data_IF_237089086619
#
_entry.id   IF_237089086619
#
_cell.length_a   1.000
_cell.length_b   1.000
_cell.length_c   1.000
_cell.angle_alpha   90.00
_cell.angle_beta   90.00
_cell.angle_gamma   90.00
#
_symmetry.space_group_name_H-M   'P 1'
#
loop_
_entity.id
_entity.type
_entity.pdbx_description
1 polymer ?
#
# COMPACT_ATOMS: atom_id res chain seq x y z
N UNK A 1 1.95 -18.48 41.03
CA UNK A 1 1.71 -17.49 39.56
C UNK A 1 0.57 -16.91 39.68
N UNK A 2 -0.69 -18.15 39.65
CA UNK A 2 -2.15 -17.08 39.49
C UNK A 2 -2.62 -16.36 40.70
N UNK A 3 -2.15 -16.61 42.34
CA UNK A 3 -2.72 -15.86 42.72
C UNK A 3 -1.92 -14.59 43.39
N UNK A 4 -0.62 -14.20 42.62
CA UNK A 4 -0.14 -13.20 42.79
C UNK A 4 -0.40 -12.11 41.47
N UNK A 5 -1.26 -12.58 40.25
CA UNK A 5 -1.72 -11.77 39.41
C UNK A 5 -3.28 -11.21 40.02
N UNK A 6 -3.88 -12.25 40.48
CA UNK A 6 -5.35 -11.72 41.20
C UNK A 6 -4.89 -10.70 42.24
N UNK A 7 -3.86 -10.78 42.96
CA UNK A 7 -3.56 -9.59 44.07
C UNK A 7 -3.20 -8.74 43.23
N UNK A 8 -2.84 -8.26 42.36
CA UNK A 8 -1.73 -7.53 41.22
C UNK A 8 -2.73 -6.69 40.72
N UNK A 9 -3.90 -7.33 40.32
CA UNK A 9 -5.68 -6.47 39.75
C UNK A 9 -6.01 -6.12 41.05
N UNK A 10 -5.97 -6.55 42.00
CA UNK A 10 -6.85 -6.32 42.81
C UNK A 10 -6.16 -4.84 43.82
N UNK A 11 -4.73 -4.70 43.62
CA UNK A 11 -3.93 -3.79 44.07
C UNK A 11 -4.36 -2.80 43.04
N UNK A 12 -4.11 -2.55 41.57
CA UNK A 12 -4.56 -1.76 40.71
C UNK A 12 -5.63 -1.50 40.56
N UNK A 13 -6.53 -1.85 40.88
CA UNK A 13 -8.26 -1.25 40.72
C UNK A 13 -8.54 -0.85 42.08
N UNK A 14 -7.89 -1.06 43.07
CA UNK A 14 -7.67 0.09 44.39
C UNK A 14 -6.86 0.87 44.32
N UNK A 15 -5.97 1.21 43.66
CA UNK A 15 -5.54 2.75 43.16
C UNK A 15 -6.21 3.78 42.52
N UNK A 16 -6.88 2.79 41.96
CA UNK A 16 -7.63 4.12 40.88
C UNK A 16 -8.65 5.02 42.16
N UNK A 17 -8.86 4.69 43.29
CA UNK A 17 -9.25 5.38 44.47
C UNK A 17 -8.82 5.87 45.48
N UNK A 18 -8.04 4.72 46.06
CA UNK A 18 -7.56 5.34 46.90
C UNK A 18 -5.31 5.82 46.73
N UNK A 19 -4.46 6.27 47.23
CA UNK A 19 -3.36 6.17 47.28
C UNK A 19 -2.74 5.55 46.79
N UNK A 20 -2.56 4.77 47.86
CA UNK A 20 -1.78 3.45 48.58
C UNK A 20 -2.73 2.15 48.76
N UNK A 21 -2.38 0.97 48.37
CA UNK A 21 -3.57 -0.12 48.52
C UNK A 21 -1.88 -1.22 49.50
N UNK A 22 -3.15 -1.91 50.36
CA UNK A 22 -2.35 -3.17 51.07
C UNK A 22 -3.26 -4.66 50.59
N UNK A 23 -1.98 -4.95 50.29
CA UNK A 23 -2.70 -6.78 50.28
C UNK A 23 -1.52 -7.64 50.63
N UNK A 24 -2.46 -8.75 51.08
CA UNK A 24 -1.55 -9.96 51.84
C UNK A 24 -1.21 -11.28 50.53
N UNK A 25 -0.41 -11.50 50.34
CA UNK A 25 0.27 -12.21 49.49
C UNK A 25 0.53 -13.98 50.23
N UNK A 26 -0.25 -14.90 50.08
CA UNK A 26 0.12 -16.15 50.01
C UNK A 26 1.39 -16.45 49.40
N UNK A 27 2.75 -17.07 50.19
CA UNK A 27 3.86 -17.34 49.42
C UNK A 27 4.62 -18.59 49.96
N UNK A 28 5.61 -19.34 49.33
CA UNK A 28 5.77 -20.69 49.96
C UNK A 28 6.62 -19.91 51.36
N UNK A 29 6.43 -20.16 52.68
CA UNK A 29 6.52 -20.35 53.53
C UNK A 29 6.00 -18.93 54.74
N UNK A 30 4.78 -18.69 54.22
CA UNK A 30 3.65 -17.97 55.14
C UNK A 30 2.77 -17.08 53.69
N UNK A 31 2.13 -15.72 54.56
CA UNK A 31 1.62 -14.83 54.61
C UNK A 31 2.89 -14.00 54.71
N UNK A 32 2.53 -12.88 53.43
CA UNK A 32 3.47 -11.41 53.28
C UNK A 32 2.41 -10.53 52.82
N UNK A 33 2.79 -8.95 53.61
CA UNK A 33 2.11 -7.94 53.00
C UNK A 33 2.91 -7.41 52.28
N UNK A 34 2.07 -6.70 51.18
CA UNK A 34 2.92 -5.79 50.11
C UNK A 34 1.60 -4.57 50.43
N UNK A 35 2.45 -3.50 50.47
CA UNK A 35 1.81 -2.10 50.23
C UNK A 35 2.36 -1.49 49.24
N UNK A 36 1.54 -1.06 48.14
CA UNK A 36 1.48 -0.06 46.83
C UNK A 36 1.10 0.91 46.57
N UNK A 37 2.16 2.00 46.46
CA UNK A 37 1.21 3.69 46.59
C UNK A 37 1.36 4.04 44.99
N UNK A 38 0.31 4.52 44.97
CA UNK A 38 -0.11 4.87 43.21
C UNK A 38 0.97 5.54 42.70
N UNK A 39 1.91 6.08 43.37
CA UNK A 39 2.74 7.38 42.48
C UNK A 39 3.78 5.52 42.17
N UNK A 40 4.13 4.74 43.12
CA UNK A 40 5.04 3.58 42.57
C UNK A 40 4.15 2.60 40.82
N UNK A 41 3.04 3.02 41.28
CA UNK A 41 2.51 1.99 40.07
C UNK A 41 2.13 2.78 38.80
N UNK A 42 2.23 3.89 38.77
CA UNK A 42 2.12 5.17 37.82
C UNK A 42 3.62 5.13 37.04
N UNK A 43 4.66 4.86 37.92
CA UNK A 43 5.85 5.22 37.34
C UNK A 43 6.17 3.71 36.71
N UNK A 44 5.73 3.02 37.09
CA UNK A 44 5.77 1.19 36.20
C UNK A 44 5.19 1.20 35.11
N UNK A 45 3.94 1.44 34.88
CA UNK A 45 3.20 1.94 33.91
C UNK A 45 3.54 3.32 32.70
N UNK A 46 3.91 4.27 33.30
CA UNK A 46 4.26 5.25 32.67
C UNK A 46 4.79 5.40 30.84
N UNK A 47 5.95 4.26 30.86
CA UNK A 47 6.59 4.30 29.36
C UNK A 47 5.14 3.28 28.53
N UNK A 48 3.97 2.73 29.19
CA UNK A 48 2.64 2.24 27.95
C UNK A 48 2.20 3.22 27.68
N UNK A 49 1.82 3.98 28.95
CA UNK A 49 0.45 5.15 28.73
C UNK A 49 1.88 6.18 27.62
N UNK A 50 2.44 6.59 27.90
CA UNK A 50 3.72 7.46 26.32
C UNK A 50 3.60 6.76 25.05
N UNK A 51 3.86 5.37 25.14
CA UNK A 51 3.30 4.45 24.20
C UNK A 51 2.09 4.66 23.33
N UNK A 52 0.74 4.82 23.66
CA UNK A 52 -0.55 5.42 23.51
C UNK A 52 -0.21 6.89 22.85
N UNK A 53 0.02 7.84 23.35
CA UNK A 53 0.13 8.84 22.87
C UNK A 53 0.77 9.01 21.61
N UNK A 54 2.25 8.07 21.08
CA UNK A 54 2.29 7.98 19.78
C UNK A 54 1.27 7.66 18.94
N UNK A 55 0.23 6.29 19.18
CA UNK A 55 -0.90 6.17 18.32
C UNK A 55 -1.86 7.35 17.65
N UNK A 56 -2.25 8.06 19.54
CA UNK A 56 -2.96 9.34 19.45
C UNK A 56 -2.42 10.34 18.32
N UNK A 57 -1.57 10.75 18.42
CA UNK A 57 -0.84 11.72 17.73
C UNK A 57 -0.56 11.37 16.34
N UNK A 58 -0.33 9.83 15.91
CA UNK A 58 -0.77 9.69 14.53
C UNK A 58 -2.01 9.67 14.01
N UNK A 59 -3.33 9.07 14.68
CA UNK A 59 -4.48 9.15 14.07
C UNK A 59 -4.80 10.81 13.88
N UNK A 60 -4.68 11.98 14.93
CA UNK A 60 -4.87 12.74 14.21
C UNK A 60 -3.77 13.50 12.80
N UNK A 61 -2.95 13.14 13.01
CA UNK A 61 -2.31 13.60 11.23
C UNK A 61 -2.38 12.76 10.44
N UNK A 62 -3.35 11.70 10.27
CA UNK A 62 -3.66 10.30 9.78
C UNK A 62 -5.30 11.29 9.03
N UNK A 63 -5.88 11.77 9.91
CA UNK A 63 -6.99 12.39 10.13
C UNK A 63 -7.05 14.28 9.69
N UNK A 64 -5.88 14.78 9.48
CA UNK A 64 -5.80 16.19 9.37
C UNK A 64 -6.17 16.87 10.54
N UNK A 65 -6.87 16.61 11.43
CA UNK A 65 -7.53 16.93 12.75
C UNK A 65 -6.30 17.45 13.56
N UNK A 66 -6.33 19.05 14.08
CA UNK A 66 -5.36 19.34 15.45
C UNK A 66 -6.47 19.08 16.56
N UNK A 67 -5.73 18.96 17.82
CA UNK A 67 -6.24 18.13 19.15
C UNK A 67 -7.42 19.67 19.77
N UNK A 68 -7.51 20.72 18.84
CA UNK A 68 -8.06 22.09 19.37
C UNK A 68 -9.56 21.74 18.27
N UNK A 69 -9.77 20.98 17.33
CA UNK A 69 -10.78 20.88 16.54
C UNK A 69 -11.67 19.43 17.15
N UNK A 70 -11.47 18.70 17.86
CA UNK A 70 -11.98 18.14 18.57
C UNK A 70 -13.11 18.35 19.35
N UNK A 71 -14.36 17.87 19.24
CA UNK A 71 -15.34 17.87 20.16
C UNK A 71 -15.25 17.61 21.47
N UNK A 72 -14.54 16.01 22.02
CA UNK A 72 -14.33 15.86 23.08
C UNK A 72 -13.09 14.73 23.18
N UNK A 73 -12.87 13.86 23.62
CA UNK A 73 -12.13 12.91 24.13
C UNK A 73 -12.77 11.87 24.92
N UNK A 74 -13.37 10.46 24.04
CA UNK A 74 -13.74 9.76 25.08
C UNK A 74 -12.96 8.54 25.32
N UNK A 75 -13.09 7.75 26.72
CA UNK A 75 -12.02 6.91 26.97
C UNK A 75 -12.61 5.67 26.61
N UNK A 76 -12.09 4.14 26.38
CA UNK A 76 -12.78 2.94 26.14
C UNK A 76 -12.10 1.97 27.26
N UNK A 77 -12.62 0.86 27.86
CA UNK A 77 -11.85 0.05 28.42
C UNK A 77 -11.46 0.34 30.18
N UNK A 78 -11.28 -0.36 30.87
CA UNK A 78 -10.70 -0.49 32.27
C UNK A 78 -9.42 -0.32 32.38
N UNK A 79 -8.72 0.13 31.39
CA UNK A 79 -7.48 0.38 31.84
C UNK A 79 -7.54 2.06 31.67
N UNK A 80 -8.50 2.74 31.38
CA UNK A 80 -8.65 3.91 31.46
C UNK A 80 -9.01 4.62 32.73
N UNK A 81 -9.86 4.14 33.39
CA UNK A 81 -9.49 4.62 34.76
C UNK A 81 -8.63 4.55 35.34
N UNK A 82 -7.28 4.17 35.01
CA UNK A 82 -6.00 4.61 35.86
C UNK A 82 -5.76 6.19 35.98
N UNK A 83 -4.95 6.83 37.01
CA UNK A 83 -5.67 7.98 37.06
C UNK A 83 -4.48 8.85 35.94
N UNK A 84 -3.63 8.43 35.98
CA UNK A 84 -2.16 8.45 34.80
C UNK A 84 -3.24 8.90 33.52
N UNK A 85 -3.84 7.78 33.11
CA UNK A 85 -4.04 8.01 31.56
C UNK A 85 -4.58 8.99 31.41
N UNK A 86 -6.27 9.26 32.48
CA UNK A 86 -6.94 10.41 32.07
C UNK A 86 -5.78 11.90 32.16
N UNK A 87 -4.98 11.99 33.28
CA UNK A 87 -3.80 13.19 33.42
C UNK A 87 -2.93 12.89 31.41
N UNK A 88 -2.85 12.08 31.57
CA UNK A 88 -1.57 12.57 30.60
C UNK A 88 -2.72 12.95 28.85
N UNK A 89 -3.60 11.82 28.93
CA UNK A 89 -4.84 12.38 27.70
C UNK A 89 -5.22 13.92 27.63
N UNK A 90 -5.51 14.27 29.08
CA UNK A 90 -5.88 15.56 29.17
C UNK A 90 -4.72 16.48 28.95
N UNK A 91 -3.43 15.98 29.01
CA UNK A 91 -2.44 17.23 28.76
C UNK A 91 -1.67 16.93 27.33
N UNK A 92 -2.54 15.79 26.58
CA UNK A 92 -2.08 15.37 25.23
C UNK A 92 -3.29 16.21 24.05
N UNK A 93 -4.58 15.86 24.75
CA UNK A 93 -5.50 16.97 23.54
C UNK A 93 -6.06 18.43 23.96
N UNK A 94 -5.48 18.98 25.65
CA UNK A 94 -5.39 20.00 25.77
C UNK A 94 -7.11 20.26 26.47
N UNK A 95 -7.62 19.29 26.72
CA UNK A 95 -9.15 19.20 27.05
C UNK A 95 -9.45 17.91 28.02
N UNK A 96 -10.08 17.70 28.99
CA UNK A 96 -10.31 16.45 30.02
C UNK A 96 -11.32 15.80 29.44
N UNK A 97 -11.19 14.61 29.18
CA UNK A 97 -12.02 13.23 29.09
C UNK A 97 -13.50 13.52 29.02
N UNK A 98 -14.37 13.25 28.44
CA UNK A 98 -15.85 12.69 29.26
C UNK A 98 -15.74 11.95 29.68
N UNK A 99 -16.74 11.94 30.47
CA UNK A 99 -17.04 10.32 31.72
C UNK A 99 -18.33 10.58 31.54
N UNK A 100 -19.28 10.67 30.57
CA UNK A 100 -20.81 10.67 30.75
C UNK A 100 -21.05 9.17 30.51
N UNK A 101 -19.91 7.99 30.08
CA UNK A 101 -19.94 6.79 29.73
C UNK A 101 -19.20 6.00 30.28
N UNK A 102 -19.53 4.78 31.31
CA UNK A 102 -19.06 3.90 31.94
C UNK A 102 -18.18 3.51 30.91
N UNK A 103 -16.69 3.45 30.64
CA UNK A 103 -15.53 3.01 29.71
C UNK A 103 -15.81 1.16 29.83
N UNK A 104 -16.33 0.14 30.54
CA UNK A 104 -16.77 -0.75 30.71
C UNK A 104 -17.87 -1.03 30.07
N UNK A 105 -19.16 -0.39 30.32
CA UNK A 105 -20.33 -0.64 29.36
C UNK A 105 -20.82 -0.36 28.31
N UNK A 106 -19.68 0.42 27.76
CA UNK A 106 -19.98 1.14 26.39
C UNK A 106 -20.19 0.39 25.30
N UNK A 107 -18.95 -1.17 25.24
CA UNK A 107 -19.12 -1.88 24.17
C UNK A 107 -20.43 -2.35 24.17
N UNK A 108 -20.77 -2.71 25.39
CA UNK A 108 -21.95 -3.94 25.17
C UNK A 108 -22.91 -2.46 25.11
N UNK A 109 -23.08 -1.29 25.53
CA UNK A 109 -23.93 -0.39 24.84
C UNK A 109 -24.35 0.04 23.50
N UNK A 110 -22.73 0.14 22.77
CA UNK A 110 -22.73 0.27 21.40
C UNK A 110 -23.13 -1.38 20.47
N UNK A 111 -22.88 -2.21 21.06
CA UNK A 111 -23.42 -3.63 20.39
C UNK A 111 -24.81 -3.91 20.51
N UNK A 112 -25.65 -3.44 21.43
CA UNK A 112 -26.79 -3.25 21.62
C UNK A 112 -27.75 -2.06 20.38
N UNK A 113 -26.75 -1.34 20.36
CA UNK A 113 -27.72 -0.04 19.10
C UNK A 113 -27.44 -0.93 18.07
N UNK A 114 -25.73 -1.51 17.85
CA UNK A 114 -25.98 -2.12 16.76
C UNK A 114 -26.34 -3.17 16.19
N UNK A 115 -26.98 -4.08 17.37
CA UNK A 115 -28.28 -5.43 16.75
C UNK A 115 -29.50 -4.89 16.58
N UNK A 116 -29.83 -3.59 17.43
CA UNK A 116 -31.25 -2.64 17.01
C UNK A 116 -31.74 -2.63 15.75
N UNK A 117 -30.27 -1.74 15.20
CA UNK A 117 -30.50 -1.61 13.65
C UNK A 117 -29.88 -2.60 12.53
N UNK A 118 -29.51 -3.04 12.87
CA UNK A 118 -29.87 -4.61 12.25
C UNK A 118 -30.69 -6.01 11.94
N UNK A 119 -31.50 -5.42 13.38
CA UNK A 119 -32.65 -6.15 13.44
C UNK A 119 -33.78 -5.26 12.88
N UNK A 120 -33.53 -3.70 12.25
CA UNK A 120 -34.69 -3.14 11.31
C UNK A 120 -35.21 -1.98 11.97
N UNK A 121 -34.64 -1.58 13.52
CA UNK A 121 -35.51 -0.60 14.00
C UNK A 121 -35.22 0.50 13.05
N UNK A 122 -36.52 1.08 12.73
CA UNK A 122 -36.87 1.93 11.13
C UNK A 122 -36.46 3.61 12.00
N UNK A 123 -36.56 3.74 13.52
CA UNK A 123 -36.30 4.97 14.10
C UNK A 123 -34.96 5.44 14.50
N UNK A 124 -33.70 4.55 14.12
CA UNK A 124 -32.48 4.28 14.56
C UNK A 124 -31.96 4.17 13.02
N UNK A 125 -31.94 3.45 12.25
CA UNK A 125 -31.15 2.69 11.15
C UNK A 125 -30.81 4.25 10.03
N UNK A 126 -31.21 5.51 10.48
CA UNK A 126 -30.81 6.69 9.25
C UNK A 126 -29.72 7.51 10.17
N UNK A 127 -29.39 7.50 11.55
CA UNK A 127 -28.96 8.41 12.59
C UNK A 127 -27.50 7.91 12.48
N UNK A 128 -27.07 6.46 12.00
CA UNK A 128 -26.09 5.61 12.63
C UNK A 128 -25.13 5.01 11.23
N UNK A 129 -24.18 5.63 10.61
CA UNK A 129 -23.25 4.71 9.77
C UNK A 129 -22.35 4.46 10.36
N UNK A 130 -22.38 2.87 10.53
CA UNK A 130 -20.78 2.46 11.02
C UNK A 130 -20.28 2.03 10.00
N UNK A 131 -18.48 2.52 9.58
CA UNK A 131 -17.89 2.29 8.34
C UNK A 131 -16.84 1.74 8.87
N UNK A 132 -16.07 0.81 8.03
CA UNK A 132 -14.50 0.14 8.80
C UNK A 132 -13.37 0.85 7.66
N UNK A 133 -12.24 0.56 8.41
CA UNK A 133 -11.38 1.22 6.89
C UNK A 133 -10.00 0.01 7.20
N UNK A 134 -9.74 0.44 6.24
CA UNK A 134 -8.33 -0.78 5.66
C UNK A 134 -6.96 -0.49 6.95
N UNK A 135 -6.64 -1.03 7.33
CA UNK A 135 -5.61 -0.75 8.71
C UNK A 135 -4.06 -0.41 7.86
N UNK A 136 -4.24 -1.31 7.09
CA UNK A 136 -2.88 -1.40 6.46
C UNK A 136 -3.03 -1.14 4.80
N UNK A 137 -2.38 -0.74 3.69
CA UNK A 137 -2.47 -0.67 2.59
C UNK A 137 -2.37 -2.23 1.96
N UNK A 138 -3.29 -2.26 0.80
CA UNK A 138 -3.11 -3.45 -0.21
C UNK A 138 -2.92 -3.32 -1.38
N UNK A 139 -1.73 -4.18 -1.78
CA UNK A 139 -1.13 -4.02 -3.28
C UNK A 139 -0.08 -5.03 -3.76
N UNK A 140 -0.29 -4.60 -5.18
CA UNK A 140 0.29 -5.55 -6.08
C UNK A 140 2.25 -5.50 -6.16
N UNK A 141 3.08 -6.23 -5.62
CA UNK A 141 4.63 -6.77 -6.36
C UNK A 141 4.74 -6.45 -7.70
N UNK A 142 5.19 -5.51 -8.18
CA UNK A 142 5.94 -5.10 -9.56
C UNK A 142 7.24 -5.40 -9.76
N UNK A 143 7.71 -5.01 -11.05
CA UNK A 143 9.31 -5.27 -11.50
C UNK A 143 10.22 -4.81 -10.61
N UNK A 144 11.37 -5.66 -9.92
CA UNK A 144 12.24 -5.08 -9.15
C UNK A 144 11.59 -5.56 -7.66
N UNK A 145 10.40 -6.15 -7.41
CA UNK A 145 10.37 -5.95 -6.26
C UNK A 145 9.53 -4.87 -5.37
N UNK A 146 9.50 -3.96 -6.19
CA UNK A 146 8.64 -2.45 -5.96
C UNK A 146 7.09 -2.97 -5.49
N UNK A 147 6.41 -2.17 -4.15
CA UNK A 147 4.83 -2.28 -4.12
C UNK A 147 4.48 -1.50 -4.97
N UNK A 148 3.20 -1.68 -5.56
CA UNK A 148 2.32 -0.95 -6.15
C UNK A 148 0.88 -0.66 -4.88
N UNK A 149 0.81 0.27 -4.54
CA UNK A 149 -0.66 0.29 -3.65
C UNK A 149 -1.46 0.57 -3.81
N UNK A 150 -2.72 -0.62 -4.29
CA UNK A 150 -4.06 -0.83 -5.18
C UNK A 150 -5.04 0.05 -4.42
N UNK A 151 -5.07 -0.26 -3.08
CA UNK A 151 -5.85 -0.09 -2.10
C UNK A 151 -5.34 0.77 -0.89
N UNK A 152 -5.03 2.36 -0.77
CA UNK A 152 -4.55 3.02 0.41
C UNK A 152 -4.99 2.43 1.97
N UNK A 153 -4.14 2.41 2.98
CA UNK A 153 -4.57 1.93 4.53
C UNK A 153 -5.88 3.79 4.56
N UNK A 154 -6.59 3.31 5.50
CA UNK A 154 -7.87 3.98 5.62
C UNK A 154 -8.99 4.41 4.60
N UNK A 155 -8.46 3.63 3.57
CA UNK A 155 -10.00 3.47 2.73
C UNK A 155 -10.81 3.03 3.16
N UNK A 156 -11.68 3.51 3.45
CA UNK A 156 -13.29 2.90 3.56
C UNK A 156 -13.97 2.09 2.92
N UNK A 157 -14.42 0.62 3.90
CA UNK A 157 -15.09 -0.62 3.17
C UNK A 157 -16.26 -0.48 3.07
N UNK A 158 -16.73 -0.88 2.15
CA UNK A 158 -16.66 -1.40 1.21
C UNK A 158 -16.04 -0.58 0.02
N UNK A 159 -14.72 -1.30 -0.60
CA UNK A 159 -14.09 -0.07 -1.34
C UNK A 159 -13.49 -1.31 -2.76
N UNK A 160 -13.34 -0.76 -3.87
CA UNK A 160 -12.55 -1.44 -4.46
C UNK A 160 -11.75 -0.38 -5.72
N UNK A 161 -10.55 -0.96 -6.21
CA UNK A 161 -10.03 0.27 -7.40
C UNK A 161 -9.18 -0.62 -8.37
N UNK A 162 -8.83 -0.67 -9.13
CA UNK A 162 -8.44 -1.82 -10.49
C UNK A 162 -7.01 -0.29 -10.83
N UNK A 163 -6.09 -1.40 -11.68
CA UNK A 163 -4.96 -0.73 -12.29
C UNK A 163 -4.63 -2.10 -13.49
N UNK A 164 -4.02 -1.04 -14.34
CA UNK A 164 -3.77 -1.74 -15.66
C UNK A 164 -2.30 -1.88 -16.10
N UNK A 165 -1.59 -3.22 -16.01
CA UNK A 165 -0.01 -3.51 -16.01
C UNK A 165 -0.02 -4.23 -17.08
N UNK A 166 1.63 -4.04 -18.05
CA UNK A 166 1.70 -4.80 -18.78
C UNK A 166 2.75 -5.36 -18.85
N UNK A 167 2.84 -6.22 -20.02
CA UNK A 167 4.29 -7.23 -19.77
C UNK A 167 5.48 -6.20 -19.64
N UNK A 168 6.62 -7.41 -19.30
CA UNK A 168 7.85 -6.33 -19.19
C UNK A 168 8.71 -6.94 -20.24
N UNK A 169 8.42 -8.36 -20.73
CA UNK A 169 9.56 -9.28 -21.91
C UNK A 169 8.93 -9.69 -22.85
N UNK A 170 9.32 -9.53 -24.14
CA UNK A 170 8.72 -9.97 -25.00
C UNK A 170 8.34 -11.76 -25.14
N UNK A 171 7.27 -12.46 -25.81
CA UNK A 171 6.23 -13.39 -25.50
C UNK A 171 6.20 -13.92 -24.06
N UNK A 172 5.96 -13.19 -23.19
CA UNK A 172 5.74 -13.40 -21.63
C UNK A 172 4.06 -13.80 -21.82
N UNK A 173 4.20 -15.23 -21.73
CA UNK A 173 2.75 -16.54 -21.89
C UNK A 173 1.98 -16.16 -20.71
N UNK A 174 2.54 -15.60 -19.52
CA UNK A 174 1.57 -15.31 -18.02
C UNK A 174 2.66 -13.92 -17.38
N UNK A 175 1.68 -13.75 -16.46
CA UNK A 175 1.86 -13.05 -14.88
C UNK A 175 1.73 -13.52 -13.71
N UNK A 176 2.84 -13.69 -12.87
CA UNK A 176 3.12 -13.22 -11.61
C UNK A 176 2.43 -12.24 -10.83
N UNK A 177 1.54 -12.35 -10.11
CA UNK A 177 0.89 -11.68 -9.60
C UNK A 177 1.10 -12.51 -7.45
N UNK A 178 1.98 -11.31 -7.24
CA UNK A 178 1.95 -11.59 -5.27
C UNK A 178 1.60 -9.99 -5.04
N UNK A 179 0.36 -10.51 -3.74
CA UNK A 179 -0.89 -9.78 -3.63
C UNK A 179 -0.03 -9.15 -1.89
N UNK A 180 0.23 -8.30 -1.88
CA UNK A 180 0.77 -7.73 -0.22
C UNK A 180 0.20 -6.75 0.38
N UNK A 181 0.58 -7.09 1.94
CA UNK A 181 -0.68 -6.02 2.83
C UNK A 181 0.87 -5.08 3.56
N UNK A 182 0.57 -4.02 3.48
CA UNK A 182 1.72 -2.91 4.41
C UNK A 182 1.97 -1.51 3.98
N UNK A 183 2.63 -0.68 4.55
CA UNK A 183 3.33 0.62 4.14
C UNK A 183 4.70 0.40 3.59
N UNK A 184 5.61 -0.46 3.75
CA UNK A 184 6.47 -0.55 3.05
C UNK A 184 6.77 -0.16 1.88
N UNK A 185 7.73 0.09 0.86
CA UNK A 185 8.07 -0.03 -0.82
C UNK A 185 8.24 -0.89 -1.17
N UNK A 186 9.34 -1.58 -0.68
CA UNK A 186 9.25 -3.03 -1.14
C UNK A 186 8.47 -4.23 -0.60
N UNK A 187 8.24 -5.41 -1.63
CA UNK A 187 7.54 -6.82 -1.11
C UNK A 187 7.86 -7.51 -0.06
N UNK A 188 9.26 -7.40 0.29
CA UNK A 188 10.25 -8.09 0.70
C UNK A 188 9.98 -7.91 2.02
N UNK A 189 9.64 -6.48 2.52
CA UNK A 189 9.14 -6.11 3.59
C UNK A 189 7.77 -5.85 4.21
N UNK A 190 6.85 -6.54 3.30
CA UNK A 190 5.54 -5.95 3.26
C UNK A 190 4.76 -7.45 3.59
N UNK A 191 3.71 -7.42 3.88
CA UNK A 191 2.96 -9.07 4.27
C UNK A 191 2.88 -9.51 3.01
N UNK A 192 3.18 -11.06 2.84
CA UNK A 192 2.14 -11.58 1.60
C UNK A 192 1.11 -12.26 1.97
N UNK A 193 -0.02 -11.71 1.29
CA UNK A 193 -1.08 -12.07 1.46
C UNK A 193 -1.79 -13.71 0.04
N UNK A 194 -1.22 -13.34 -0.71
CA UNK A 194 -1.20 -14.59 -1.84
C UNK A 194 -0.90 -14.50 -3.29
N UNK A 195 -0.35 -15.69 -4.09
CA UNK A 195 0.69 -15.73 -5.06
C UNK A 195 0.16 -16.56 -5.82
N UNK A 196 0.00 -15.77 -6.76
CA UNK A 196 -0.78 -16.52 -8.44
C UNK A 196 -0.37 -16.25 -9.78
N UNK A 197 -0.51 -17.06 -10.84
CA UNK A 197 -0.01 -17.30 -12.16
C UNK A 197 -1.33 -16.78 -12.73
N UNK A 198 -1.62 -16.12 -13.55
CA UNK A 198 -2.39 -15.56 -14.57
C UNK A 198 -1.78 -15.93 -16.01
N UNK A 199 -2.18 -17.48 -15.96
CA UNK A 199 -1.39 -17.96 -17.65
C UNK A 199 -1.85 -17.72 -19.19
N UNK A 200 -1.82 -18.04 -20.25
CA UNK A 200 -2.29 -18.37 -21.34
C UNK A 200 -2.52 -16.97 -22.27
N UNK A 201 -1.47 -16.39 -22.06
CA UNK A 201 -1.32 -14.73 -22.60
C UNK A 201 -1.03 -15.54 -24.21
N UNK A 202 -1.20 -14.61 -25.27
CA UNK A 202 -0.50 -14.96 -26.32
C UNK A 202 0.78 -13.88 -26.72
N UNK A 203 1.92 -14.70 -26.63
CA UNK A 203 3.12 -14.37 -27.00
C UNK A 203 3.03 -13.09 -28.01
N UNK A 204 3.41 -11.94 -27.56
CA UNK A 204 3.55 -10.93 -28.13
C UNK A 204 4.50 -9.69 -27.28
N UNK A 205 4.97 -8.81 -28.11
CA UNK A 205 6.17 -7.97 -27.86
C UNK A 205 5.84 -7.30 -26.41
N UNK A 206 6.94 -6.81 -25.44
CA UNK A 206 6.80 -6.06 -24.61
C UNK A 206 5.85 -5.00 -24.59
N UNK A 207 4.83 -5.04 -23.69
CA UNK A 207 4.30 -3.48 -23.18
C UNK A 207 3.00 -4.02 -24.02
N UNK A 208 2.70 -5.11 -24.69
CA UNK A 208 1.46 -4.91 -25.77
C UNK A 208 0.30 -6.02 -24.78
N UNK A 209 0.36 -6.89 -24.03
CA UNK A 209 -0.45 -7.32 -23.24
C UNK A 209 -0.91 -6.31 -22.38
N UNK A 210 -2.14 -6.09 -22.13
CA UNK A 210 -2.87 -5.52 -20.84
C UNK A 210 -3.32 -6.66 -19.59
N UNK A 211 -2.90 -6.12 -18.32
CA UNK A 211 -3.31 -7.01 -17.44
C UNK A 211 -3.95 -5.83 -16.71
N UNK A 212 -6.00 -6.24 -16.70
CA UNK A 212 -6.59 -5.44 -15.69
C UNK A 212 -6.22 -6.10 -14.16
N UNK A 213 -6.13 -5.59 -13.49
CA UNK A 213 -6.22 -6.03 -11.95
C UNK A 213 -6.90 -5.67 -11.30
N UNK A 214 -7.80 -5.94 -10.69
CA UNK A 214 -9.01 -5.43 -9.66
C UNK A 214 -8.91 -6.23 -8.54
N UNK A 215 -8.63 -4.82 -7.43
CA UNK A 215 -9.04 -5.23 -6.07
C UNK A 215 -10.42 -4.88 -5.21
N UNK A 216 -10.92 -5.61 -4.65
CA UNK A 216 -12.16 -5.38 -4.10
C UNK A 216 -12.54 -6.05 -2.52
N UNK A 217 -12.73 -5.30 -1.92
CA UNK A 217 -13.03 -5.46 -0.19
C UNK A 217 -14.37 -5.38 0.08
N UNK A 218 -14.57 -6.40 0.63
CA UNK A 218 -16.50 -6.16 1.13
C UNK A 218 -16.40 -5.76 2.25
N UNK A 219 -17.42 -5.61 2.85
CA UNK A 219 -18.13 -4.83 4.00
C UNK A 219 -17.30 -5.82 5.71
N UNK A 220 -17.12 -7.26 5.14
CA UNK A 220 -16.35 -8.01 6.20
C UNK A 220 -15.30 -8.27 5.99
N UNK A 221 -14.42 -7.32 5.27
CA UNK A 221 -13.08 -6.78 5.18
C UNK A 221 -12.53 -8.21 4.25
N UNK A 222 -12.78 -9.14 3.31
CA UNK A 222 -12.33 -10.07 2.40
C UNK A 222 -12.33 -9.43 1.35
N UNK A 223 -10.92 -9.25 0.89
CA UNK A 223 -10.34 -8.88 -0.08
C UNK A 223 -10.40 -9.97 -1.42
N UNK A 224 -11.25 -9.48 -2.45
CA UNK A 224 -11.48 -10.36 -3.68
C UNK A 224 -10.19 -9.39 -4.87
N UNK A 225 -9.53 -10.41 -5.80
CA UNK A 225 -8.72 -9.78 -6.53
C UNK A 225 -9.02 -10.48 -7.77
N UNK A 226 -9.18 -10.20 -8.68
CA UNK A 226 -9.21 -10.36 -10.00
C UNK A 226 -8.36 -9.77 -11.28
N UNK A 227 -7.47 -10.70 -11.78
CA UNK A 227 -6.78 -10.52 -12.43
C UNK A 227 -7.18 -10.93 -14.06
N UNK A 228 -7.11 -9.52 -15.23
CA UNK A 228 -8.04 -10.42 -16.02
C UNK A 228 -7.11 -9.20 -17.46
N UNK A 229 -6.69 -10.53 -18.46
CA UNK A 229 -6.14 -9.98 -19.88
C UNK A 229 -6.99 -9.60 -20.61
N UNK A 230 -6.71 -8.22 -21.15
CA UNK A 230 -7.93 -7.29 -22.15
C UNK A 230 -8.60 -8.15 -23.20
N UNK A 231 -6.71 -8.28 -24.03
CA UNK A 231 -7.18 -8.74 -25.25
C UNK A 231 -7.92 -10.19 -25.27
N UNK A 232 -7.48 -11.02 -24.95
CA UNK A 232 -8.03 -12.32 -24.61
C UNK A 232 -9.44 -12.54 -23.63
N UNK A 233 -9.55 -11.92 -23.04
CA UNK A 233 -10.49 -12.16 -21.51
C UNK A 233 -10.40 -13.39 -20.63
N UNK A 234 -9.01 -14.01 -20.53
CA UNK A 234 -8.30 -14.86 -19.70
C UNK A 234 -8.16 -14.02 -18.31
N UNK A 235 -9.23 -14.76 -17.14
CA UNK A 235 -9.48 -13.84 -16.18
C UNK A 235 -8.98 -15.32 -14.84
N UNK A 236 -8.30 -14.95 -13.69
CA UNK A 236 -8.04 -15.59 -12.56
C UNK A 236 -8.24 -14.49 -11.57
N UNK A 237 -9.30 -15.19 -10.36
CA UNK A 237 -9.31 -14.45 -9.31
C UNK A 237 -9.07 -15.48 -8.20
N UNK A 238 -8.60 -14.53 -7.16
CA UNK A 238 -8.30 -15.22 -5.74
C UNK A 238 -9.31 -14.08 -4.16
N UNK A 239 -9.53 -14.95 -3.56
CA UNK A 239 -10.02 -14.36 -2.36
C UNK A 239 -8.95 -14.66 -1.23
N UNK A 240 -8.86 -13.44 -0.22
CA UNK A 240 -7.75 -13.61 0.75
C UNK A 240 -8.80 -12.55 1.82
N UNK A 241 -8.76 -13.12 3.31
CA UNK A 241 -9.23 -11.76 4.25
C UNK A 241 -8.14 -11.82 4.84
N UNK A 242 -7.55 -10.43 4.70
CA UNK A 242 -6.28 -9.67 5.24
C UNK A 242 -5.91 -9.35 6.53
N UNK A 243 -7.36 -9.41 7.13
CA UNK A 243 -6.57 -9.30 9.08
C UNK A 243 -6.87 -10.62 9.24
N UNK A 244 -6.86 -11.32 8.45
CA UNK A 244 -6.50 -12.87 9.31
C UNK A 244 -5.67 -13.29 10.31
N UNK A 245 -5.32 -13.11 11.00
CA UNK A 245 -3.78 -13.68 11.65
C UNK A 245 -2.95 -12.63 11.53
N UNK A 246 -3.20 -11.37 12.01
CA UNK A 246 -3.11 -10.25 12.20
C UNK A 246 -3.50 -9.81 13.60
N UNK A 247 -2.61 -9.03 14.39
CA UNK A 247 -2.62 -8.96 15.38
C UNK A 247 -2.66 -7.13 15.86
N UNK A 248 -3.38 -6.36 16.27
CA UNK A 248 -2.78 -4.86 16.16
C UNK A 248 -1.55 -4.52 16.43
N UNK A 249 -1.20 -5.47 17.46
CA UNK A 249 0.70 -4.83 17.70
C UNK A 249 1.21 -5.34 16.51
N UNK A 250 0.72 -5.68 15.66
CA UNK A 250 1.48 -6.17 14.17
C UNK A 250 1.39 -5.55 13.54
N UNK A 251 0.23 -4.68 13.30
CA UNK A 251 -0.30 -3.21 12.61
C UNK A 251 0.09 -2.36 13.23
N UNK A 252 0.45 -1.84 14.78
CA UNK A 252 1.10 -1.16 14.97
C UNK A 252 3.18 -1.19 15.08
N UNK A 253 3.56 -2.66 14.60
CA UNK A 253 4.78 -2.71 14.44
C UNK A 253 5.51 -2.53 12.78
N UNK A 254 4.54 -2.94 12.03
CA UNK A 254 4.59 -2.33 10.58
C UNK A 254 4.31 -1.41 10.26
N UNK A 255 3.50 -0.42 10.86
CA UNK A 255 3.15 1.38 10.46
C UNK A 255 4.51 2.15 11.37
N UNK A 256 5.24 1.57 12.50
CA UNK A 256 6.32 2.00 12.56
C UNK A 256 7.38 1.86 11.98
N UNK A 257 7.53 0.39 11.61
CA UNK A 257 8.79 0.20 10.61
C UNK A 257 8.69 1.40 8.97
N UNK A 258 7.43 1.52 8.66
CA UNK A 258 7.41 2.19 7.58
C UNK A 258 7.86 3.75 7.78
N UNK A 259 7.57 3.89 9.17
CA UNK A 259 7.65 6.01 9.35
C UNK A 259 9.25 5.83 9.40
N UNK A 260 9.86 4.86 10.51
CA UNK A 260 11.28 4.79 11.07
C UNK A 260 12.10 4.41 9.54
N UNK A 261 11.96 3.59 8.36
CA UNK A 261 12.37 3.62 7.18
C UNK A 261 12.00 4.38 5.76
N UNK A 262 10.95 5.40 6.48
CA UNK A 262 10.52 5.81 5.24
C UNK A 262 11.65 6.53 4.00
N UNK A 263 12.76 7.06 4.48
CA UNK A 263 13.19 7.79 3.47
C UNK A 263 14.24 7.31 2.65
N UNK A 264 14.68 5.47 3.79
CA UNK A 264 15.71 4.82 3.08
C UNK A 264 14.90 3.88 1.80
N UNK A 265 13.45 3.81 1.97
CA UNK A 265 12.44 3.03 1.49
C UNK A 265 12.09 3.44 -0.04
N UNK A 266 11.84 5.03 -0.21
CA UNK A 266 11.81 5.93 -1.19
C UNK A 266 13.27 6.50 -1.87
N UNK A 267 14.44 6.12 -0.93
CA UNK A 267 15.66 6.24 -2.00
C UNK A 267 15.88 4.59 -2.83
N UNK A 268 15.45 3.48 -2.09
CA UNK A 268 15.56 1.82 -2.16
C UNK A 268 14.40 1.57 -3.42
N UNK A 269 13.46 2.29 -3.60
CA UNK A 269 12.51 2.54 -4.59
C UNK A 269 12.41 3.03 -5.71
N UNK A 270 13.42 4.41 -5.55
CA UNK A 270 13.84 5.13 -7.04
C UNK A 270 15.10 4.81 -8.09
N UNK A 271 15.90 3.31 -6.83
CA UNK A 271 17.47 3.02 -7.08
C UNK A 271 16.34 1.52 -8.11
N UNK A 272 15.80 1.08 -7.67
CA UNK A 272 15.28 -0.31 -8.15
C UNK A 272 14.18 0.13 -9.63
N UNK A 273 13.60 1.47 -9.53
CA UNK A 273 12.89 1.85 -10.52
C UNK A 273 13.67 2.01 -11.81
N UNK A 274 14.44 2.92 -11.38
CA UNK A 274 15.93 3.25 -12.10
C UNK A 274 16.90 2.28 -12.98
N UNK A 275 17.12 1.38 -11.93
CA UNK A 275 17.93 -0.05 -12.17
C UNK A 275 16.50 -0.78 -13.82
N UNK A 276 15.18 -0.89 -13.34
CA UNK A 276 14.76 -1.84 -14.03
C UNK A 276 14.40 -1.39 -15.92
N UNK A 277 14.06 0.43 -15.42
CA UNK A 277 14.03 0.98 -16.80
C UNK A 277 15.87 1.27 -17.52
N UNK A 278 16.59 1.27 -16.85
CA UNK A 278 17.91 0.94 -17.75
C UNK A 278 17.99 -0.32 -17.92
N UNK A 279 17.86 -1.67 -17.31
CA UNK A 279 17.86 -2.98 -18.01
C UNK A 279 16.68 -3.28 -19.13
N UNK A 280 15.67 -2.60 -18.52
CA UNK A 280 14.60 -2.18 -20.06
C UNK A 280 15.26 -1.57 -21.52
N UNK A 281 15.92 -0.81 -21.02
CA UNK A 281 16.15 0.21 -22.38
C UNK A 281 17.48 -0.44 -23.01
N UNK A 282 18.36 -1.22 -22.05
CA UNK A 282 19.84 -1.94 -22.42
C UNK A 282 19.35 -3.19 -23.29
N UNK A 283 18.45 -3.63 -22.52
CA UNK A 283 17.90 -5.26 -23.36
C UNK A 283 17.12 -4.58 -24.80
N UNK A 284 16.11 -3.66 -24.77
CA UNK A 284 15.75 -3.03 -25.79
C UNK A 284 16.98 -2.64 -26.90
N UNK A 285 18.04 -1.84 -26.68
CA UNK A 285 19.26 -1.55 -27.56
C UNK A 285 19.81 -3.02 -27.97
N UNK A 286 20.42 -3.81 -27.03
CA UNK A 286 21.01 -4.68 -27.46
C UNK A 286 19.64 -5.90 -29.11
N UNK A 287 18.72 -6.08 -28.57
CA UNK A 287 18.22 -6.76 -29.94
C UNK A 287 18.20 -5.97 -31.01
N UNK A 288 17.55 -4.59 -30.36
CA UNK A 288 17.58 -3.52 -32.00
C UNK A 288 19.07 -3.32 -32.34
N UNK A 289 19.81 -3.49 -32.45
CA UNK A 289 21.11 -4.14 -32.62
C UNK A 289 21.53 -5.16 -33.79
N UNK A 290 20.90 -6.07 -32.86
CA UNK A 290 21.27 -7.37 -33.50
C UNK A 290 20.28 -7.54 -34.73
N UNK A 291 18.88 -7.06 -34.61
CA UNK A 291 18.07 -6.89 -36.17
C UNK A 291 18.49 -5.62 -36.83
N UNK A 292 18.85 -4.84 -36.94
CA UNK A 292 18.92 -3.42 -37.58
C UNK A 292 20.39 -3.10 -37.54
N UNK A 293 21.54 -3.48 -37.15
CA UNK A 293 22.71 -2.76 -37.20
C UNK A 293 22.85 -2.44 -38.93
N UNK A 294 22.44 -2.79 -39.78
CA UNK A 294 22.74 -2.54 -41.17
C UNK A 294 21.95 -0.75 -41.42
N UNK A 295 21.42 -0.69 -40.87
CA UNK A 295 20.57 0.97 -40.40
C UNK A 295 21.43 2.03 -39.77
N UNK A 296 22.84 1.24 -39.03
CA UNK A 296 23.83 2.58 -38.94
C UNK A 296 24.50 3.30 -39.95
N UNK A 297 24.58 4.23 -39.78
CA UNK A 297 25.39 5.23 -40.61
C UNK A 297 27.15 5.22 -40.78
N UNK A 298 27.55 4.86 -39.74
CA UNK A 298 28.96 4.71 -39.63
C UNK A 298 29.47 3.52 -38.45
N UNK A 299 30.37 3.27 -38.65
CA UNK A 299 31.01 2.46 -37.54
C UNK A 299 31.38 3.57 -36.15
N UNK A 300 31.31 4.80 -36.25
CA UNK A 300 31.74 5.89 -34.91
C UNK A 300 29.77 5.80 -34.38
N UNK A 301 29.19 6.11 -35.33
CA UNK A 301 27.23 5.73 -34.57
C UNK A 301 27.49 4.65 -33.70
N UNK A 302 28.13 3.50 -34.30
CA UNK A 302 28.09 2.37 -33.39
C UNK A 302 29.12 2.30 -32.26
N UNK A 303 30.31 3.19 -32.28
CA UNK A 303 30.85 2.83 -31.40
C UNK A 303 30.05 4.25 -29.71
N UNK A 304 29.47 5.59 -30.73
CA UNK A 304 28.82 5.96 -29.45
C UNK A 304 27.89 4.98 -28.52
N UNK A 305 27.02 4.48 -29.47
CA UNK A 305 25.93 3.89 -29.11
C UNK A 305 26.70 2.72 -27.92
N UNK A 306 27.73 2.06 -28.01
CA UNK A 306 28.17 0.70 -27.28
C UNK A 306 28.96 1.56 -26.14
N UNK A 307 29.85 2.82 -26.32
CA UNK A 307 29.64 3.03 -25.31
C UNK A 307 28.94 3.92 -24.03
N UNK A 308 27.52 4.41 -25.04
CA UNK A 308 26.90 4.39 -23.78
C UNK A 308 26.10 3.42 -23.50
N UNK A 309 26.00 2.52 -24.19
CA UNK A 309 25.50 1.52 -23.19
C UNK A 309 26.42 0.64 -22.31
N UNK A 310 27.88 0.82 -22.14
CA UNK A 310 28.80 0.52 -21.31
C UNK A 310 28.45 1.33 -20.14
N UNK A 311 28.61 2.50 -20.20
CA UNK A 311 28.21 3.36 -19.60
C UNK A 311 27.41 3.48 -18.55
N UNK A 312 26.17 2.81 -18.96
CA UNK A 312 24.59 2.64 -18.39
C UNK A 312 24.83 1.32 -18.07
N UNK A 313 25.43 0.39 -17.84
CA UNK A 313 25.70 -0.87 -17.52
C UNK A 313 26.61 -1.35 -16.26
N UNK A 314 27.82 -0.04 -15.93
CA UNK A 314 28.47 0.36 -14.86
C UNK A 314 27.72 1.64 -13.92
N UNK A 315 26.44 1.74 -14.57
CA UNK A 315 25.79 3.28 -13.58
C UNK A 315 24.86 2.10 -12.89
N UNK A 316 24.49 0.95 -13.44
CA UNK A 316 23.15 0.10 -13.06
C UNK A 316 24.12 -0.69 -11.89
N UNK A 317 25.15 -1.16 -11.75
CA UNK A 317 25.87 -1.54 -10.70
C UNK A 317 26.26 -0.60 -9.92
N UNK A 318 25.71 0.59 -9.36
CA UNK A 318 25.74 1.65 -8.22
C UNK A 318 24.41 1.77 -7.54
N UNK A 319 24.88 2.39 -6.94
CA UNK A 319 23.61 2.80 -5.69
C UNK A 319 23.15 4.74 -5.93
N UNK A 320 23.19 5.02 -6.84
CA UNK A 320 22.80 6.44 -7.07
C UNK A 320 21.91 6.62 -8.78
N UNK A 321 20.52 6.57 -7.70
CA UNK A 321 19.42 6.66 -8.87
C UNK A 321 19.79 7.52 -9.88
N UNK A 322 20.39 9.02 -10.25
CA UNK A 322 20.22 9.96 -10.48
C UNK A 322 21.17 9.57 -11.74
N UNK A 323 22.43 8.99 -11.33
CA UNK A 323 23.43 8.29 -12.04
C UNK A 323 22.81 7.48 -13.36
N UNK A 324 22.13 6.92 -12.79
CA UNK A 324 21.23 5.91 -13.49
C UNK A 324 20.28 6.43 -14.62
N UNK A 325 19.60 7.20 -14.15
CA UNK A 325 19.06 8.45 -15.07
C UNK A 325 19.68 8.84 -16.18
N UNK A 326 20.60 9.66 -15.84
CA UNK A 326 21.33 10.40 -16.33
C UNK A 326 21.91 9.64 -17.63
N UNK A 327 22.41 8.06 -17.14
CA UNK A 327 23.24 7.64 -18.32
C UNK A 327 22.01 6.91 -19.03
N UNK A 328 20.99 6.31 -18.45
CA UNK A 328 19.69 6.31 -20.31
C UNK A 328 19.26 7.12 -20.88
N UNK A 329 19.40 8.62 -20.48
CA UNK A 329 18.84 9.39 -21.00
C UNK A 329 20.33 9.77 -22.69
N UNK A 330 21.02 9.39 -22.07
CA UNK A 330 22.78 9.62 -22.52
C UNK A 330 22.85 8.71 -23.72
N UNK A 331 22.14 7.27 -23.45
CA UNK A 331 22.04 6.41 -24.26
C UNK A 331 20.79 6.32 -25.45
N UNK A 332 19.81 6.96 -24.76
CA UNK A 332 18.33 7.20 -25.40
C UNK A 332 18.87 8.16 -26.87
N UNK A 333 19.68 9.62 -26.48
CA UNK A 333 20.32 10.40 -27.00
C UNK A 333 21.16 10.18 -28.16
N UNK A 334 22.15 9.03 -28.06
CA UNK A 334 22.80 8.12 -28.71
C UNK A 334 22.35 7.52 -29.73
N UNK A 335 21.08 6.30 -29.51
CA UNK A 335 20.65 5.66 -30.11
C UNK A 335 18.90 6.87 -30.95
N UNK A 336 18.99 7.90 -30.70
CA UNK A 336 17.71 8.57 -31.04
C UNK A 336 17.92 8.96 -32.56
N UNK A 337 18.60 9.07 -33.55
CA UNK A 337 19.06 8.95 -35.12
C UNK A 337 18.76 7.63 -35.27
N UNK A 338 19.29 6.87 -34.97
CA UNK A 338 19.45 5.26 -35.34
C UNK A 338 17.70 4.65 -35.12
N UNK A 339 16.99 4.99 -33.98
CA UNK A 339 15.63 4.80 -33.95
C UNK A 339 14.88 5.43 -34.65
N UNK A 340 15.14 6.77 -35.49
CA UNK A 340 14.26 7.01 -36.33
C UNK A 340 14.42 6.35 -37.54
N UNK A 341 15.38 5.99 -38.36
CA UNK A 341 15.84 5.50 -39.27
C UNK A 341 14.90 3.84 -39.25
N UNK A 342 15.39 3.22 -38.18
CA UNK A 342 14.15 1.88 -38.08
C UNK A 342 12.75 1.79 -37.92
N UNK A 343 12.63 3.22 -37.60
CA UNK A 343 10.59 3.39 -37.31
C UNK A 343 10.33 3.57 -39.18
N UNK A 344 11.23 4.29 -39.69
CA UNK A 344 10.84 4.60 -40.72
C UNK A 344 10.74 3.23 -41.76
N UNK A 345 11.95 2.71 -41.61
CA UNK A 345 12.12 1.12 -42.36
C UNK A 345 10.87 0.07 -41.84
N UNK A 346 10.33 0.34 -40.51
CA UNK A 346 9.32 -0.34 -40.55
C UNK A 346 8.28 0.21 -40.58
N UNK A 347 7.80 1.51 -41.13
CA UNK A 347 6.75 1.99 -41.62
C UNK A 347 6.93 1.92 -42.91
N UNK A 348 7.59 2.05 -44.14
CA UNK A 348 7.76 1.46 -45.00
C UNK A 348 7.11 -0.01 -45.04
N UNK A 349 7.65 -0.96 -44.29
CA UNK A 349 7.23 -2.42 -44.35
C UNK A 349 6.08 -2.50 -44.42
N UNK A 350 5.37 -1.62 -43.26
CA UNK A 350 3.82 -1.78 -42.99
C UNK A 350 3.11 -1.57 -44.11
N UNK A 351 3.53 -0.30 -45.06
CA UNK A 351 2.74 0.06 -46.21
C UNK A 351 2.98 -1.07 -47.65
N UNK A 352 3.91 -1.38 -47.43
CA UNK A 352 4.86 -1.91 -48.79
C UNK A 352 3.77 -3.11 -49.01
N UNK A 353 2.89 -2.97 -50.22
CA UNK A 353 1.88 -4.06 -50.88
C UNK A 353 0.42 -3.73 -50.14
N UNK A 354 0.20 -2.52 -49.49
CA UNK A 354 -1.46 -2.69 -48.93
C UNK A 354 -1.98 -1.29 -50.14
N UNK A 355 -3.49 -1.35 -50.24
CA UNK A 355 -4.05 -0.57 -50.73
C UNK A 355 -3.98 0.91 -50.22
N UNK A 356 -4.04 1.97 -50.44
CA UNK A 356 -4.27 3.38 -49.50
C UNK A 356 -5.64 3.50 -48.42
N UNK A 357 -6.64 2.71 -49.39
CA UNK A 357 -7.94 2.61 -48.38
C UNK A 357 -7.64 1.47 -47.09
N UNK A 358 -6.57 0.93 -47.29
CA UNK A 358 -6.44 -0.51 -46.17
C UNK A 358 -5.58 0.16 -44.87
N UNK A 359 -4.61 1.34 -45.46
CA UNK A 359 -3.95 2.25 -44.60
C UNK A 359 -4.41 2.87 -43.55
N UNK A 360 -5.62 3.71 -44.34
CA UNK A 360 -7.02 4.76 -43.84
C UNK A 360 -7.45 3.82 -42.66
N UNK A 361 -8.25 3.28 -42.97
CA UNK A 361 -8.77 1.86 -42.08
C UNK A 361 -7.91 1.39 -41.03
N UNK A 362 -6.83 1.16 -41.29
CA UNK A 362 -5.67 0.60 -40.53
C UNK A 362 -5.18 2.07 -39.01
N UNK A 363 -5.17 3.14 -39.67
CA UNK A 363 -4.66 4.62 -38.96
C UNK A 363 -6.08 5.16 -38.09
N UNK A 364 -7.21 4.66 -38.84
CA UNK A 364 -8.26 5.03 -37.66
C UNK A 364 -8.97 4.88 -37.16
N UNK A 365 -8.11 3.20 -37.28
CA UNK A 365 -8.90 2.09 -35.81
C UNK A 365 -7.69 2.33 -34.77
N UNK A 366 -6.44 2.53 -35.10
CA UNK A 366 -5.39 3.03 -34.05
C UNK A 366 -5.82 4.40 -33.35
N UNK A 367 -6.07 5.21 -33.97
CA UNK A 367 -6.83 6.86 -33.58
C UNK A 367 -7.61 6.33 -32.21
N UNK A 368 -8.68 5.49 -32.79
CA UNK A 368 -9.68 5.12 -32.22
C UNK A 368 -9.50 4.46 -30.77
N UNK A 369 -8.62 3.65 -30.90
CA UNK A 369 -7.91 2.95 -29.79
C UNK A 369 -7.25 3.89 -28.09
N UNK A 370 -5.82 4.81 -29.30
CA UNK A 370 -5.92 6.14 -28.52
C UNK A 370 -6.91 6.79 -27.90
N UNK A 371 -7.92 7.33 -28.45
CA UNK A 371 -8.95 8.26 -28.22
C UNK A 371 -9.85 7.51 -26.89
N UNK A 372 -10.19 6.24 -26.82
CA UNK A 372 -10.51 5.34 -26.00
C UNK A 372 -9.86 5.43 -24.60
N UNK A 373 -8.25 5.35 -24.81
CA UNK A 373 -7.43 5.13 -24.08
C UNK A 373 -7.63 6.72 -23.28
N UNK A 374 -7.38 7.44 -23.94
CA UNK A 374 -7.13 9.21 -23.70
C UNK A 374 -8.86 9.56 -22.54
N UNK A 375 -9.93 9.02 -23.38
CA UNK A 375 -11.21 9.35 -22.62
C UNK A 375 -11.62 8.47 -21.14
N UNK A 376 -10.79 7.42 -20.63
CA UNK A 376 -10.43 6.14 -19.56
C UNK A 376 -9.94 7.01 -18.76
N UNK A 377 -8.69 7.46 -18.90
CA UNK A 377 -8.00 8.09 -18.22
C UNK A 377 -8.18 9.62 -17.77
N UNK A 378 -8.96 10.33 -18.56
CA UNK A 378 -10.05 11.15 -18.18
C UNK A 378 -11.24 10.90 -17.03
N UNK A 379 -11.40 9.97 -17.43
CA UNK A 379 -12.79 9.69 -16.10
C UNK A 379 -11.92 9.18 -14.92
N UNK A 380 -10.74 8.68 -14.86
CA UNK A 380 -9.89 7.89 -14.12
C UNK A 380 -9.63 9.22 -12.88
N UNK A 381 -9.27 10.29 -13.77
CA UNK A 381 -9.25 11.54 -13.13
C UNK A 381 -10.29 12.18 -12.88
N UNK A 382 -11.31 12.40 -13.02
CA UNK A 382 -12.18 12.86 -12.34
C UNK A 382 -12.70 13.92 -13.71
N UNK A 383 -12.31 13.77 -14.55
CA UNK A 383 -12.46 15.14 -15.90
C UNK A 383 -13.83 14.79 -16.42
N UNK A 384 -14.57 16.26 -16.91
CA UNK A 384 -15.42 15.56 -17.56
C UNK A 384 -15.20 15.56 -19.28
N UNK A 385 -15.64 14.19 -19.38
CA UNK A 385 -15.48 14.10 -20.71
C UNK A 385 -16.33 14.85 -21.56
N UNK A 386 -16.02 15.40 -22.19
CA UNK A 386 -16.54 15.85 -23.52
C UNK A 386 -17.31 15.14 -24.62
N UNK A 387 -18.90 15.16 -24.33
CA UNK A 387 -19.57 14.76 -25.29
C UNK A 387 -19.28 15.65 -26.57
N UNK A 388 -19.19 14.31 -28.20
CA UNK A 388 -19.46 14.86 -29.00
C UNK A 388 -20.54 14.45 -29.21
#
# INVERSE_FOLDING_TARGET
VRLALDTARQIKHGLTDAPQVEAEIEVEGGSRKISVTRDEFEALVQSLVDRTGVACRRALRDAGVSPAELDGVILVGGATRVPLVRRYVEKLFGKPPLTDIDPEEVVALGAAIQADILAGSKDRADEVLLLDVLPLSLGLETMGGVVEKILPRNTTIPAGARQVFTTYADNQTGFDLHIVQGERELAVDCRSLAKFVLKGIPPMPAGMARLEVTFRVDADGILGVTAKELTTGIEQRVEVKPSYGLSDEEVEEMLMAALDHGEDDLNMRQLVEARVEAERVLHATRKALEADADLLESAEERKVIDEAMTALERAVLGDKPALIRLSTEDLDRATHTWAGRRMDRAIARAIAGKEIEQIEKSVAHAKGVDAHVSEHERAAAGLPVTEK
#
